data_IF_730043564680
#
_entry.id   IF_730043564680
#
_cell.length_a   1.000
_cell.length_b   1.000
_cell.length_c   1.000
_cell.angle_alpha   90.00
_cell.angle_beta   90.00
_cell.angle_gamma   90.00
#
_symmetry.space_group_name_H-M   'P 1'
#
loop_
_entity.id
_entity.type
_entity.pdbx_description
1 polymer ?
#
# COMPACT_ATOMS: atom_id res chain seq x y z
N UNK A 1 1.67 13.74 18.92
CA UNK A 1 0.64 12.80 19.21
C UNK A 1 1.79 10.76 19.29
N UNK A 2 2.64 11.06 19.38
CA UNK A 2 3.96 9.91 19.51
C UNK A 2 4.52 10.69 20.46
N UNK A 3 5.04 9.05 21.74
CA UNK A 3 5.91 9.19 23.09
C UNK A 3 7.32 9.39 22.49
N UNK A 4 7.68 8.82 21.55
CA UNK A 4 9.04 8.71 21.01
C UNK A 4 9.32 8.30 19.32
N UNK A 5 10.07 9.72 18.95
CA UNK A 5 10.30 8.95 17.54
C UNK A 5 11.25 7.92 16.95
N UNK A 6 11.01 6.82 17.78
CA UNK A 6 11.18 5.32 17.24
C UNK A 6 9.53 4.96 16.91
N UNK A 7 9.04 5.22 17.29
CA UNK A 7 7.40 5.25 17.05
C UNK A 7 7.15 5.90 15.43
N UNK A 8 6.95 4.63 14.75
CA UNK A 8 6.17 4.89 13.28
C UNK A 8 5.28 4.92 12.80
N UNK A 9 4.14 4.20 13.45
CA UNK A 9 3.11 4.60 13.87
C UNK A 9 2.49 5.51 14.83
N UNK A 10 1.22 5.78 14.27
CA UNK A 10 0.30 7.05 15.31
C UNK A 10 -0.54 5.97 16.18
N UNK A 11 -0.07 5.76 17.51
CA UNK A 11 -1.12 4.99 18.76
C UNK A 11 -1.55 5.57 18.71
N UNK A 12 -2.12 6.50 18.70
CA UNK A 12 -3.79 7.48 18.62
C UNK A 12 -4.54 7.21 17.96
N UNK A 13 -4.06 7.19 17.01
CA UNK A 13 -5.26 7.58 15.78
C UNK A 13 -5.83 6.06 15.21
N UNK A 14 -4.84 4.94 15.68
CA UNK A 14 -4.68 3.49 14.93
C UNK A 14 -5.50 3.38 16.19
N UNK A 15 -5.40 3.74 17.36
CA UNK A 15 -6.47 3.10 18.20
C UNK A 15 -7.65 3.61 18.20
N UNK A 16 -8.16 4.76 17.83
CA UNK A 16 -9.51 5.35 17.48
C UNK A 16 -10.25 4.96 16.10
N UNK A 17 -8.95 4.46 14.98
CA UNK A 17 -9.53 4.01 13.87
C UNK A 17 -10.28 2.70 14.11
N UNK A 18 -9.44 2.02 15.60
CA UNK A 18 -9.98 0.18 15.37
C UNK A 18 -10.99 0.10 16.35
N UNK A 19 -11.34 1.35 17.11
CA UNK A 19 -12.46 1.57 17.88
C UNK A 19 -13.94 1.77 16.83
N UNK A 20 -13.56 2.81 16.45
CA UNK A 20 -14.48 3.22 15.18
C UNK A 20 -15.02 2.00 14.08
N UNK A 21 -13.49 1.24 13.63
CA UNK A 21 -14.44 0.40 12.66
C UNK A 21 -14.73 -1.08 13.15
N UNK A 22 -14.31 -1.20 14.34
CA UNK A 22 -15.03 -2.29 15.39
C UNK A 22 -15.25 -2.61 16.78
N UNK A 23 -16.73 -1.81 16.83
CA UNK A 23 -17.66 -1.66 17.92
C UNK A 23 -18.33 -3.05 18.23
N UNK A 24 -18.26 -3.50 17.55
CA UNK A 24 -18.93 -5.57 18.60
C UNK A 24 -17.98 -6.15 18.95
N UNK A 25 -16.91 -6.15 18.82
CA UNK A 25 -15.25 -6.68 19.33
C UNK A 25 -14.56 -5.78 20.76
N UNK A 26 -14.85 -6.48 21.94
CA UNK A 26 -14.53 -6.03 23.30
C UNK A 26 -12.84 -5.13 23.09
N UNK A 27 -13.03 -4.46 23.62
CA UNK A 27 -12.17 -3.01 24.13
C UNK A 27 -10.58 -4.19 24.39
N UNK A 28 -10.45 -5.06 25.04
CA UNK A 28 -9.38 -6.13 25.34
C UNK A 28 -8.60 -6.53 24.18
N UNK A 29 -9.50 -7.27 23.31
CA UNK A 29 -9.71 -7.70 22.23
C UNK A 29 -9.34 -6.27 21.16
N UNK A 30 -9.61 -5.33 20.67
CA UNK A 30 -8.64 -4.69 20.01
C UNK A 30 -7.51 -3.69 20.94
N UNK A 31 -7.12 -3.99 22.11
CA UNK A 31 -6.13 -3.63 22.53
C UNK A 31 -5.17 -4.68 22.09
N UNK A 32 -5.56 -6.12 21.61
CA UNK A 32 -4.25 -6.47 21.78
C UNK A 32 -4.18 -6.59 20.35
N UNK A 33 -5.06 -6.47 19.29
CA UNK A 33 -4.41 -6.07 18.36
C UNK A 33 -3.99 -5.61 17.94
N UNK A 34 -3.64 -4.18 18.80
CA UNK A 34 -3.38 -2.95 18.27
C UNK A 34 -1.67 -3.35 18.97
N UNK A 35 -1.88 -4.14 19.98
CA UNK A 35 0.01 -5.11 20.29
C UNK A 35 0.33 -5.82 18.93
N UNK A 36 -0.38 -6.70 18.63
CA UNK A 36 -0.18 -7.78 17.16
C UNK A 36 0.27 -6.48 16.11
N UNK A 37 -0.20 -5.87 15.63
CA UNK A 37 0.31 -4.73 14.69
C UNK A 37 1.37 -3.88 15.07
N UNK A 38 1.49 -3.26 16.32
CA UNK A 38 2.52 -2.30 16.70
C UNK A 38 3.98 -3.15 17.23
N UNK A 39 3.79 -4.39 16.98
CA UNK A 39 4.80 -5.17 17.72
C UNK A 39 4.77 -6.63 16.95
N UNK A 40 5.29 -6.67 15.46
CA UNK A 40 5.28 -7.71 14.54
C UNK A 40 6.03 -8.84 15.35
N UNK A 41 7.26 -8.47 16.13
CA UNK A 41 8.14 -9.66 16.45
C UNK A 41 9.23 -10.56 15.31
N UNK A 42 8.95 -10.05 14.33
CA UNK A 42 9.59 -10.61 12.93
C UNK A 42 11.14 -9.96 12.56
N UNK A 43 12.57 -10.64 12.95
CA UNK A 43 13.41 -10.34 12.31
C UNK A 43 13.43 -9.19 10.63
N UNK A 44 13.18 -10.27 9.83
CA UNK A 44 13.53 -10.47 8.41
C UNK A 44 12.24 -8.91 7.65
N UNK A 45 12.98 -7.85 7.75
CA UNK A 45 12.14 -7.03 7.40
C UNK A 45 11.03 -7.36 6.16
N UNK A 46 11.48 -7.73 5.21
CA UNK A 46 10.05 -8.12 4.03
C UNK A 46 9.23 -9.42 4.42
N UNK A 47 9.73 -9.91 5.53
CA UNK A 47 8.41 -11.14 5.96
C UNK A 47 7.77 -10.37 7.31
N UNK A 48 8.32 -9.13 7.88
CA UNK A 48 7.41 -8.65 9.09
C UNK A 48 6.49 -7.75 7.96
N UNK A 49 6.76 -7.48 7.05
CA UNK A 49 5.70 -6.28 5.95
C UNK A 49 4.93 -7.35 5.49
N UNK A 50 5.03 -8.90 4.93
CA UNK A 50 4.45 -9.57 4.37
C UNK A 50 3.04 -10.16 5.75
N UNK A 51 3.70 -9.94 7.00
CA UNK A 51 2.85 -10.35 8.03
C UNK A 51 2.01 -9.21 8.65
N UNK A 52 2.35 -8.15 8.27
CA UNK A 52 1.55 -6.98 8.35
C UNK A 52 0.86 -6.81 7.15
N UNK A 53 1.19 -7.00 5.78
CA UNK A 53 0.07 -6.52 5.12
C UNK A 53 -1.05 -7.89 5.00
N UNK A 54 -0.54 -8.97 5.55
CA UNK A 54 -2.03 -9.90 5.96
C UNK A 54 -2.80 -9.27 6.76
N UNK A 55 -2.22 -8.97 8.00
CA UNK A 55 -2.90 -7.91 8.77
C UNK A 55 -3.62 -6.67 8.87
N UNK A 56 -3.39 -6.57 7.50
CA UNK A 56 -3.78 -4.92 7.08
C UNK A 56 -5.11 -5.36 5.79
N UNK A 57 -4.70 -6.28 5.01
CA UNK A 57 -6.06 -6.96 4.24
C UNK A 57 -6.74 -8.11 4.94
N UNK A 58 -6.56 -8.70 5.67
CA UNK A 58 -7.31 -9.61 5.91
C UNK A 58 -8.01 -9.56 7.89
N UNK A 59 -7.24 -8.52 8.63
CA UNK A 59 -7.60 -7.69 9.57
C UNK A 59 -6.49 -8.93 10.55
N UNK A 60 -6.51 -8.94 11.80
CA UNK A 60 -6.18 -9.10 12.73
C UNK A 60 -7.01 -9.99 13.73
N UNK A 61 -6.29 -11.70 13.69
CA UNK A 61 -7.40 -12.28 14.42
C UNK A 61 -7.19 -12.58 16.19
N UNK A 62 -8.28 -11.98 16.88
CA UNK A 62 -9.01 -11.94 18.27
C UNK A 62 -9.42 -13.10 18.85
N UNK A 63 -9.44 -13.43 19.88
CA UNK A 63 -10.09 -14.34 21.19
C UNK A 63 -11.05 -13.55 21.57
N UNK A 64 -12.18 -14.01 22.15
CA UNK A 64 -12.59 -12.83 23.49
C UNK A 64 -13.54 -13.72 24.02
N UNK A 65 -14.38 -13.81 25.39
CA UNK A 65 -15.12 -14.40 25.93
C UNK A 65 -16.15 -13.27 25.70
N UNK A 66 -17.65 -14.30 25.30
CA UNK A 66 -18.36 -13.58 24.84
C UNK A 66 -20.21 -14.16 25.86
N UNK A 67 -20.90 -14.24 26.56
CA UNK A 67 -21.77 -14.73 27.04
C UNK A 67 -21.71 -16.41 27.54
N UNK A 68 -20.26 -16.44 28.17
CA UNK A 68 -19.66 -18.06 28.01
C UNK A 68 -19.29 -18.40 27.44
N UNK A 69 -18.46 -17.89 26.05
CA UNK A 69 -18.26 -18.96 25.40
C UNK A 69 -17.04 -18.09 24.39
N UNK A 70 -15.97 -18.72 24.14
CA UNK A 70 -14.60 -18.24 23.45
C UNK A 70 -15.24 -18.10 21.95
N UNK A 71 -15.29 -16.90 21.78
CA UNK A 71 -15.38 -16.32 19.81
C UNK A 71 -13.93 -15.84 19.18
N UNK A 72 -14.23 -15.90 17.92
CA UNK A 72 -12.97 -15.38 17.33
C UNK A 72 -13.60 -14.75 16.49
N UNK A 73 -12.33 -13.59 15.85
CA UNK A 73 -13.21 -12.20 15.48
C UNK A 73 -11.77 -11.96 14.63
N UNK A 74 -11.93 -10.82 13.21
CA UNK A 74 -10.64 -10.34 12.71
C UNK A 74 -11.07 -8.75 13.25
N UNK A 75 -10.33 -8.02 13.82
CA UNK A 75 -10.11 -6.59 13.98
C UNK A 75 -9.73 -5.85 12.63
N UNK A 76 -10.58 -5.25 11.86
CA UNK A 76 -10.14 -4.31 11.14
C UNK A 76 -9.28 -2.86 10.98
N UNK A 77 -8.41 -3.17 10.52
CA UNK A 77 -7.78 -2.00 10.46
C UNK A 77 -7.69 -0.94 9.04
N UNK A 78 -8.63 -1.16 8.25
CA UNK A 78 -8.89 -0.72 7.38
C UNK A 78 -10.64 -0.75 7.05
N UNK A 79 -11.37 0.48 6.41
CA UNK A 79 -12.73 0.38 5.93
C UNK A 79 -12.43 0.09 4.23
N UNK A 80 -12.42 -0.84 3.64
CA UNK A 80 -11.76 -1.23 2.56
C UNK A 80 -13.01 -0.55 1.42
N UNK A 81 -14.35 -0.25 2.23
CA UNK A 81 -15.32 -0.38 1.22
C UNK A 81 -15.90 1.12 1.02
N UNK A 82 -15.45 1.97 2.13
CA UNK A 82 -15.61 3.53 2.55
C UNK A 82 -14.54 4.16 2.59
N UNK A 83 -13.68 4.49 1.48
CA UNK A 83 -12.63 5.30 1.65
C UNK A 83 -12.55 6.29 2.44
N UNK A 84 -13.62 7.17 2.63
CA UNK A 84 -13.88 8.62 3.43
C UNK A 84 -14.35 8.40 4.45
N UNK A 85 -14.45 6.93 5.11
CA UNK A 85 -14.20 6.75 6.58
C UNK A 85 -13.14 6.31 7.38
N UNK A 86 -12.02 6.38 6.38
CA UNK A 86 -10.17 6.37 6.86
C UNK A 86 -10.31 7.35 7.49
N UNK A 87 -9.24 7.59 8.02
CA UNK A 87 -8.32 8.82 8.24
C UNK A 87 -7.25 8.90 7.62
N UNK A 88 -6.75 10.24 6.73
CA UNK A 88 -5.56 10.15 5.86
C UNK A 88 -4.66 11.30 5.74
N UNK A 89 -3.52 11.05 6.30
CA UNK A 89 -2.49 12.12 6.35
C UNK A 89 -1.76 12.13 5.91
N UNK A 90 -0.86 13.04 5.04
CA UNK A 90 0.37 13.38 4.54
C UNK A 90 1.24 14.39 5.21
N UNK A 91 2.37 13.53 6.15
CA UNK A 91 3.14 14.17 6.99
C UNK A 91 4.47 14.34 6.22
N UNK A 92 5.11 15.80 6.28
CA UNK A 92 6.50 15.96 5.59
C UNK A 92 7.35 15.95 6.58
N UNK A 93 8.39 15.49 6.41
CA UNK A 93 9.34 15.33 7.10
C UNK A 93 9.46 14.87 8.85
N UNK A 94 8.67 13.83 8.21
CA UNK A 94 8.50 12.56 9.42
C UNK A 94 9.48 12.05 10.39
N UNK A 95 9.86 12.64 11.40
CA UNK A 95 11.28 12.35 12.34
C UNK A 95 11.07 10.72 12.14
N UNK A 96 12.07 9.78 12.51
CA UNK A 96 11.85 8.48 12.97
C UNK A 96 13.79 8.79 13.42
N UNK A 97 14.01 7.61 14.65
CA UNK A 97 15.10 7.47 15.42
C UNK A 97 14.93 5.98 15.25
N UNK A 98 15.95 5.67 14.07
CA UNK A 98 16.57 3.79 13.80
C UNK A 98 17.28 3.66 14.93
N UNK A 99 18.53 2.43 15.26
CA UNK A 99 19.05 2.11 15.95
C UNK A 99 20.15 2.90 15.56
N UNK A 100 20.73 3.52 14.83
CA UNK A 100 22.01 4.01 14.72
C UNK A 100 21.54 5.20 14.67
N UNK A 101 20.73 5.90 13.34
CA UNK A 101 20.46 7.07 12.69
C UNK A 101 19.35 7.70 13.11
N UNK A 102 19.24 8.85 13.09
CA UNK A 102 17.67 9.55 12.89
C UNK A 102 17.63 10.23 11.26
N UNK A 103 16.56 10.03 10.92
CA UNK A 103 16.18 10.26 9.27
C UNK A 103 14.97 10.78 9.35
N UNK A 104 14.43 11.39 8.29
CA UNK A 104 13.25 12.30 7.90
C UNK A 104 12.80 12.27 6.66
N UNK A 105 12.04 11.63 5.83
CA UNK A 105 11.35 11.01 4.68
C UNK A 105 10.75 12.03 4.59
N UNK A 106 10.43 12.63 3.31
CA UNK A 106 10.22 14.01 3.05
C UNK A 106 8.62 13.50 3.07
N UNK A 107 8.10 12.71 2.87
CA UNK A 107 6.17 12.80 2.86
C UNK A 107 5.96 11.27 3.30
N UNK A 108 5.54 10.96 4.54
CA UNK A 108 4.45 9.74 4.73
C UNK A 108 3.13 10.16 4.49
N UNK A 109 2.45 8.95 3.60
CA UNK A 109 0.93 8.76 3.55
C UNK A 109 0.47 8.06 4.98
N UNK A 110 -0.21 8.63 5.72
CA UNK A 110 -0.91 7.68 6.69
C UNK A 110 -2.09 7.41 6.73
N UNK A 111 -2.59 6.11 6.59
CA UNK A 111 -3.64 5.51 6.44
C UNK A 111 -4.63 5.00 8.18
N UNK A 112 -5.48 6.12 8.81
CA UNK A 112 -5.52 5.24 10.41
C UNK A 112 -4.48 5.53 11.24
N UNK A 113 -3.46 6.19 10.81
CA UNK A 113 -2.14 6.18 11.64
C UNK A 113 -1.09 5.09 11.45
N UNK A 114 -1.52 4.12 10.28
CA UNK A 114 -0.57 3.27 9.49
C UNK A 114 0.02 4.10 8.36
N UNK A 115 1.76 3.64 8.38
CA UNK A 115 2.37 4.49 7.34
C UNK A 115 2.65 3.46 6.19
N UNK A 116 1.61 3.98 5.32
CA UNK A 116 1.73 2.92 4.43
C UNK A 116 2.43 3.05 2.85
N UNK A 117 2.70 4.33 2.60
CA UNK A 117 3.29 5.17 1.49
C UNK A 117 4.45 5.93 1.86
N UNK A 118 5.80 5.63 1.28
CA UNK A 118 6.89 6.41 1.64
C UNK A 118 7.39 7.38 0.53
N UNK A 119 7.38 8.82 0.39
CA UNK A 119 7.39 9.60 -0.93
C UNK A 119 9.00 10.09 -0.75
N UNK A 120 10.18 9.76 -1.77
CA UNK A 120 11.18 10.19 -1.41
C UNK A 120 11.62 12.02 -2.27
N UNK A 121 11.83 12.96 -2.51
CA UNK A 121 11.39 13.85 -3.51
C UNK A 121 12.78 14.22 -3.66
N UNK A 122 13.40 14.88 -4.88
CA UNK A 122 14.38 15.55 -5.11
C UNK A 122 14.11 16.95 -6.01
N UNK A 123 14.73 17.90 -4.98
CA UNK A 123 14.74 19.30 -6.10
C UNK A 123 15.25 19.61 -7.21
N UNK A 124 13.79 20.20 -8.10
CA UNK A 124 14.37 20.33 -9.84
C UNK A 124 15.31 20.81 -9.93
N UNK A 125 15.43 21.99 -8.90
CA UNK A 125 16.43 23.14 -9.16
C UNK A 125 17.85 22.92 -9.19
N UNK A 126 17.90 21.55 -8.21
CA UNK A 126 19.75 21.10 -8.29
C UNK A 126 20.25 20.51 -9.14
N UNK A 127 21.15 20.85 -10.01
CA UNK A 127 21.60 20.31 -10.91
C UNK A 127 22.35 18.93 -10.80
N UNK A 128 22.59 18.82 -10.12
CA UNK A 128 23.45 16.99 -9.69
C UNK A 128 21.86 16.31 -8.94
N UNK A 129 20.94 16.69 -8.91
CA UNK A 129 19.44 16.22 -8.73
C UNK A 129 19.40 15.24 -9.58
N UNK A 130 19.28 13.99 -9.15
CA UNK A 130 18.09 13.08 -10.74
C UNK A 130 17.60 11.78 -9.65
N UNK A 131 16.11 11.52 -10.32
CA UNK A 131 15.82 10.36 -9.32
C UNK A 131 16.09 9.15 -8.79
N UNK A 132 17.31 8.78 -9.23
CA UNK A 132 17.93 7.56 -8.70
C UNK A 132 18.82 8.42 -7.77
N UNK A 133 19.21 9.29 -6.88
CA UNK A 133 19.45 9.74 -5.75
C UNK A 133 17.92 9.86 -4.92
N UNK A 134 17.24 9.89 -5.31
CA UNK A 134 16.00 9.67 -4.65
C UNK A 134 15.89 8.03 -4.35
N UNK A 135 15.90 7.28 -5.16
CA UNK A 135 16.24 5.89 -4.91
C UNK A 135 17.43 5.25 -3.48
N UNK A 136 18.46 6.25 -4.17
CA UNK A 136 19.63 5.15 -3.07
C UNK A 136 19.30 6.16 -1.49
N UNK A 137 18.93 7.32 -1.28
CA UNK A 137 18.33 7.57 -0.49
C UNK A 137 17.02 6.55 0.58
N UNK A 138 16.29 6.16 -0.12
CA UNK A 138 15.30 5.03 0.22
C UNK A 138 16.13 3.64 0.50
N UNK A 139 17.28 2.95 -0.19
CA UNK A 139 17.84 2.14 0.33
C UNK A 139 18.85 2.51 1.62
N UNK A 140 19.07 3.65 1.46
CA UNK A 140 19.81 3.87 3.27
C UNK A 140 18.88 4.39 4.51
N UNK A 141 17.54 4.45 3.68
CA UNK A 141 16.51 4.36 4.90
C UNK A 141 16.27 2.95 5.21
N UNK A 142 15.98 1.84 4.09
CA UNK A 142 15.76 0.63 4.85
C UNK A 142 17.04 0.21 5.79
N UNK A 143 17.98 0.56 5.85
CA UNK A 143 19.15 0.14 6.63
C UNK A 143 18.89 0.82 7.90
N UNK A 144 18.76 2.15 7.91
CA UNK A 144 19.16 2.83 9.38
C UNK A 144 17.58 3.21 9.93
N UNK A 145 16.21 2.94 8.97
CA UNK A 145 15.22 3.36 9.97
C UNK A 145 13.71 2.22 8.93
N UNK A 146 14.64 0.82 9.69
CA UNK A 146 13.69 -0.10 8.91
C UNK A 146 12.52 -0.14 9.81
N UNK A 147 11.93 0.27 10.69
CA UNK A 147 11.13 -0.17 11.16
C UNK A 147 9.52 1.00 10.41
N UNK A 148 9.75 1.91 9.76
CA UNK A 148 8.29 2.08 9.10
C UNK A 148 8.10 1.58 7.57
N UNK A 149 9.37 0.50 7.40
CA UNK A 149 9.17 -0.43 5.90
C UNK A 149 8.81 -1.49 6.31
N UNK A 150 8.44 -1.67 7.89
CA UNK A 150 7.31 -2.79 7.97
C UNK A 150 6.44 -2.95 7.68
N UNK A 151 5.57 -1.31 7.30
CA UNK A 151 4.13 -1.32 7.09
C UNK A 151 3.80 -0.80 6.04
N UNK A 152 5.02 -0.90 5.15
CA UNK A 152 4.89 0.09 4.13
C UNK A 152 4.73 -0.49 2.77
N UNK A 153 3.95 -0.45 1.83
CA UNK A 153 2.82 -0.81 1.06
C UNK A 153 3.50 -0.50 -0.57
N UNK A 154 3.73 1.32 -0.36
CA UNK A 154 4.33 1.82 -1.88
C UNK A 154 5.61 2.75 -1.53
N UNK A 155 6.87 2.60 -2.37
CA UNK A 155 7.44 3.51 -2.27
C UNK A 155 7.57 4.42 -3.70
N UNK A 156 7.61 5.61 -3.30
CA UNK A 156 7.41 6.44 -4.39
C UNK A 156 8.72 7.33 -4.51
N UNK A 157 9.96 7.77 -5.75
CA UNK A 157 10.74 8.73 -5.89
C UNK A 157 10.27 9.93 -7.18
N UNK A 158 10.83 11.31 -6.63
CA UNK A 158 10.86 11.68 -7.73
C UNK A 158 11.48 13.03 -7.82
N UNK A 159 12.10 13.41 -8.61
CA UNK A 159 12.93 14.72 -8.95
C UNK A 159 12.12 15.74 -9.74
N UNK A 160 10.67 15.97 -9.41
CA UNK A 160 10.05 17.36 -10.01
C UNK A 160 9.66 16.67 -11.38
N UNK A 161 10.76 16.11 -12.02
CA UNK A 161 10.03 15.79 -13.67
C UNK A 161 9.91 14.73 -13.62
N UNK A 162 10.46 13.59 -13.48
CA UNK A 162 10.29 11.93 -13.40
C UNK A 162 9.76 11.56 -11.81
N UNK A 163 8.22 10.51 -12.15
CA UNK A 163 8.17 9.91 -10.96
C UNK A 163 8.02 8.75 -10.73
N UNK A 164 8.22 7.66 -10.07
CA UNK A 164 8.87 6.58 -10.00
C UNK A 164 8.14 5.79 -8.92
N UNK A 165 7.41 4.77 -8.87
CA UNK A 165 6.90 3.88 -7.49
C UNK A 165 7.53 2.38 -7.68
N UNK A 166 7.72 2.43 -6.54
CA UNK A 166 8.11 1.07 -6.26
C UNK A 166 7.84 -0.28 -5.25
N UNK A 167 8.40 -0.97 -4.97
CA UNK A 167 8.08 -2.36 -3.70
C UNK A 167 8.85 -2.20 -3.08
N UNK A 168 8.78 -2.40 -1.34
CA UNK A 168 10.05 -3.01 -0.74
C UNK A 168 11.27 -3.21 -1.01
N UNK A 169 10.90 -4.41 -2.00
CA UNK A 169 11.96 -5.24 -2.43
C UNK A 169 12.63 -5.15 -3.86
N UNK A 170 11.70 -4.11 -4.39
CA UNK A 170 11.86 -3.69 -5.80
C UNK A 170 13.51 -2.85 -5.88
N UNK A 171 14.40 -3.39 -7.17
CA UNK A 171 15.58 -2.78 -7.41
C UNK A 171 15.13 -2.11 -8.36
N UNK A 172 15.86 -0.87 -8.70
CA UNK A 172 16.12 0.42 -9.42
C UNK A 172 15.08 0.09 -11.21
N UNK A 173 15.48 -1.20 -11.31
CA UNK A 173 14.57 -1.57 -12.80
C UNK A 173 13.21 -1.71 -12.71
N UNK A 174 13.21 -2.01 -11.21
CA UNK A 174 11.79 -2.47 -11.17
C UNK A 174 10.68 -1.17 -10.63
N UNK A 175 11.45 -0.20 -10.30
CA UNK A 175 10.42 1.54 -10.25
C UNK A 175 9.96 1.42 -11.79
N UNK A 176 8.55 1.83 -11.70
CA UNK A 176 8.00 2.27 -12.67
C UNK A 176 6.97 3.61 -12.88
N UNK A 177 6.54 4.37 -14.17
CA UNK A 177 5.92 5.83 -13.75
C UNK A 177 4.56 5.21 -13.93
N UNK A 178 3.42 6.01 -13.60
CA UNK A 178 2.06 5.90 -13.59
C UNK A 178 1.96 6.51 -14.87
N UNK A 179 1.68 6.10 -15.42
CA UNK A 179 0.91 6.74 -17.22
C UNK A 179 -0.79 7.28 -16.93
N UNK A 180 -1.61 7.25 -16.44
CA UNK A 180 -2.77 7.85 -16.58
C UNK A 180 -3.60 8.15 -14.88
N UNK A 181 -4.46 8.65 -15.07
CA UNK A 181 -5.63 8.82 -14.16
C UNK A 181 -6.64 8.19 -14.20
N UNK A 182 -7.10 8.41 -15.39
CA UNK A 182 -8.21 7.65 -15.69
C UNK A 182 -8.50 6.13 -16.20
N UNK A 183 -7.25 5.36 -16.88
CA UNK A 183 -7.10 4.54 -17.03
C UNK A 183 -7.24 4.44 -18.86
N UNK A 184 -7.67 5.74 -19.17
CA UNK A 184 -8.06 5.80 -20.73
C UNK A 184 -6.83 6.40 -21.31
N UNK A 185 -6.54 7.96 -20.98
CA UNK A 185 -6.16 8.93 -21.29
C UNK A 185 -4.41 8.72 -20.89
N UNK A 186 -3.53 8.90 -21.71
CA UNK A 186 -2.11 8.44 -20.73
C UNK A 186 -1.94 9.87 -21.15
N UNK A 187 -1.04 10.27 -19.97
CA UNK A 187 -0.27 11.40 -19.50
C UNK A 187 1.05 11.55 -20.09
N UNK A 188 1.99 12.63 -20.80
CA UNK A 188 3.18 12.34 -20.98
C UNK A 188 4.17 12.60 -20.32
N UNK A 189 5.27 11.76 -20.80
CA UNK A 189 6.26 11.80 -19.93
C UNK A 189 7.11 12.92 -19.92
N UNK A 190 8.03 13.95 -18.62
CA UNK A 190 8.80 14.23 -18.71
C UNK A 190 8.89 15.84 -18.87
N UNK A 191 7.15 16.23 -18.22
CA UNK A 191 6.05 17.15 -18.54
C UNK A 191 5.79 17.70 -17.05
N UNK A 192 7.07 17.83 -16.58
CA UNK A 192 6.57 17.81 -14.62
C UNK A 192 4.85 17.55 -14.04
N UNK A 193 4.65 16.60 -15.04
CA UNK A 193 3.52 16.35 -14.29
C UNK A 193 3.25 14.93 -13.80
N UNK A 194 4.30 13.86 -13.70
CA UNK A 194 3.96 12.74 -14.06
C UNK A 194 3.85 12.26 -11.93
N UNK A 195 4.39 13.58 -11.36
CA UNK A 195 3.87 12.92 -9.64
C UNK A 195 2.47 13.51 -9.26
N UNK A 196 1.98 14.58 -10.58
CA UNK A 196 0.72 14.77 -10.19
C UNK A 196 0.03 13.89 -10.62
N UNK A 197 -0.11 13.26 -11.51
CA UNK A 197 -0.76 11.96 -12.34
C UNK A 197 -0.49 10.83 -11.49
N UNK A 198 0.56 10.16 -10.64
CA UNK A 198 0.65 9.00 -9.95
C UNK A 198 -0.27 9.12 -8.13
N UNK A 199 0.20 10.82 -7.99
CA UNK A 199 -0.73 10.94 -6.79
C UNK A 199 -2.19 10.77 -6.91
N UNK A 200 -2.61 11.39 -8.47
CA UNK A 200 -4.48 11.32 -8.71
C UNK A 200 -4.41 10.01 -9.03
N UNK A 201 -3.73 9.44 -9.96
CA UNK A 201 -4.10 7.83 -10.45
C UNK A 201 -3.81 6.61 -9.22
N UNK A 202 -3.36 6.80 -8.68
CA UNK A 202 -2.67 5.90 -7.73
C UNK A 202 -3.02 5.99 -6.37
N UNK A 203 -2.36 7.54 -5.69
CA UNK A 203 -2.29 7.70 -3.97
C UNK A 203 -3.61 7.86 -3.93
N UNK A 204 -4.53 8.64 -4.95
CA UNK A 204 -6.14 9.06 -4.39
C UNK A 204 -6.35 8.46 -3.40
N UNK A 205 -7.55 8.37 -2.69
CA UNK A 205 -7.69 7.06 -1.24
C UNK A 205 -8.34 6.02 -1.86
N UNK A 206 -9.69 6.11 -2.78
CA UNK A 206 -10.27 4.84 -3.42
C UNK A 206 -9.21 4.31 -4.37
N UNK A 207 -8.54 4.53 -4.97
CA UNK A 207 -6.94 3.64 -5.83
C UNK A 207 -5.86 3.07 -4.90
N UNK A 208 -5.62 4.50 -3.55
CA UNK A 208 -4.83 3.41 -3.05
C UNK A 208 -5.41 2.34 -2.31
N UNK A 209 -6.37 2.41 -1.58
CA UNK A 209 -6.91 1.13 -1.37
C UNK A 209 -7.13 0.14 -1.75
N UNK A 210 -7.95 0.16 -3.00
CA UNK A 210 -7.59 -0.69 -3.99
C UNK A 210 -6.43 -1.47 -4.56
N UNK A 211 -5.85 -0.30 -4.73
CA UNK A 211 -4.44 -1.02 -5.10
C UNK A 211 -3.59 -1.94 -4.18
N UNK A 212 -3.83 -1.54 -2.70
CA UNK A 212 -2.85 -2.35 -1.53
C UNK A 212 -3.47 -3.54 -1.60
N UNK A 213 -4.95 -3.57 -1.44
CA UNK A 213 -5.85 -4.95 -1.57
C UNK A 213 -5.57 -5.81 -2.57
N UNK A 214 -5.48 -5.77 -3.91
CA UNK A 214 -5.93 -6.32 -4.73
C UNK A 214 -4.65 -6.53 -5.75
N UNK A 215 -3.35 -5.23 -5.49
CA UNK A 215 -2.70 -5.19 -6.96
C UNK A 215 -0.97 -5.54 -5.86
N UNK A 216 -0.89 -5.86 -5.04
CA UNK A 216 0.29 -6.15 -3.86
C UNK A 216 0.43 -7.75 -4.09
N UNK A 217 1.27 -8.06 -4.06
CA UNK A 217 1.76 -9.80 -4.14
C UNK A 217 2.86 -9.94 -3.39
N UNK A 218 2.77 -10.83 -2.77
CA UNK A 218 4.36 -11.51 -2.05
C UNK A 218 4.09 -12.74 -2.75
N UNK A 219 5.59 -12.94 -3.49
CA UNK A 219 5.84 -14.36 -4.52
C UNK A 219 7.29 -14.82 -3.29
N UNK A 220 7.14 -16.17 -2.98
CA UNK A 220 8.10 -16.83 -2.42
C UNK A 220 8.55 -18.06 -3.22
N UNK A 221 9.17 -18.16 -4.18
CA UNK A 221 10.01 -19.08 -4.65
C UNK A 221 11.42 -19.37 -4.26
N UNK A 222 11.79 -19.52 -2.81
CA UNK A 222 13.02 -19.79 -2.66
C UNK A 222 13.81 -18.32 -2.04
N UNK A 223 12.76 -17.30 -2.63
CA UNK A 223 13.61 -16.09 -2.17
C UNK A 223 12.06 -14.86 -1.83
N UNK A 224 11.71 -14.95 -1.13
CA UNK A 224 10.62 -14.02 -0.51
C UNK A 224 10.48 -12.57 -1.16
N UNK A 225 9.87 -12.06 -2.28
CA UNK A 225 10.03 -10.85 -2.83
C UNK A 225 8.30 -10.32 -2.74
N UNK A 226 8.60 -8.86 -2.90
CA UNK A 226 7.19 -8.19 -2.69
C UNK A 226 6.95 -7.50 -4.31
N UNK A 227 6.06 -7.63 -4.82
CA UNK A 227 5.50 -7.55 -6.58
C UNK A 227 4.53 -6.38 -6.31
N UNK A 228 4.39 -5.47 -7.05
CA UNK A 228 3.29 -4.43 -7.01
C UNK A 228 3.17 -4.42 -8.87
N UNK A 229 1.82 -3.89 -9.13
CA UNK A 229 0.97 -4.12 -10.15
C UNK A 229 1.51 -2.71 -10.76
N UNK A 230 2.10 -2.86 -12.25
CA UNK A 230 1.83 -1.22 -12.98
C UNK A 230 0.33 -0.62 -13.26
N UNK A 231 0.06 0.37 -13.63
CA UNK A 231 -0.87 1.26 -13.98
C UNK A 231 -1.62 0.82 -14.76
N UNK A 232 -1.07 -0.43 -16.35
CA UNK A 232 -1.67 -1.04 -17.49
C UNK A 232 -2.44 -2.34 -17.09
N UNK A 233 -1.71 -2.98 -15.68
CA UNK A 233 -2.46 -3.63 -15.09
C UNK A 233 -3.60 -3.57 -14.22
N UNK A 234 -3.25 -2.84 -13.25
CA UNK A 234 -4.05 -2.16 -12.16
C UNK A 234 -5.81 -1.97 -13.45
N UNK A 235 -5.63 -0.76 -14.51
CA UNK A 235 -6.97 -0.29 -15.03
C UNK A 235 -7.10 -1.36 -16.03
N UNK A 236 -6.52 -2.69 -16.12
CA UNK A 236 -7.32 -3.49 -17.37
C UNK A 236 -8.00 -4.53 -16.12
N UNK A 237 -7.33 -4.83 -15.16
CA UNK A 237 -8.16 -5.79 -14.11
C UNK A 237 -9.57 -5.07 -13.71
N UNK A 238 -9.42 -3.63 -13.44
CA UNK A 238 -10.62 -3.02 -12.81
C UNK A 238 -11.72 -3.06 -13.93
N UNK A 239 -11.01 -2.42 -16.19
CA UNK A 239 -12.20 -2.60 -16.70
C UNK A 239 -12.56 -4.02 -16.63
N UNK A 240 -11.72 -5.57 -16.64
CA UNK A 240 -12.12 -6.49 -16.78
C UNK A 240 -12.73 -7.11 -15.92
N UNK A 241 -12.82 -6.73 -14.46
CA UNK A 241 -14.15 -6.98 -13.43
C UNK A 241 -15.56 -6.30 -13.75
N UNK A 242 -14.85 -4.90 -14.07
CA UNK A 242 -16.55 -4.03 -14.40
C UNK A 242 -17.54 -4.72 -15.79
N UNK A 243 -16.81 -5.40 -16.47
CA UNK A 243 -17.39 -5.90 -17.69
C UNK A 243 -17.59 -7.27 -17.12
N UNK A 244 -16.87 -7.81 -16.48
CA UNK A 244 -17.62 -9.23 -16.07
C UNK A 244 -18.89 -9.56 -15.00
N UNK A 245 -18.42 -8.39 -14.07
CA UNK A 245 -19.95 -8.25 -13.12
C UNK A 245 -21.10 -7.57 -13.79
N UNK A 246 -21.09 -7.30 -14.45
CA UNK A 246 -22.24 -6.53 -15.83
C UNK A 246 -22.78 -7.72 -16.80
N UNK A 247 -21.58 -8.69 -17.24
CA UNK A 247 -21.96 -9.56 -17.73
C UNK A 247 -22.78 -10.82 -16.96
N UNK A 248 -22.22 -10.79 -15.96
CA UNK A 248 -23.16 -11.96 -15.27
C UNK A 248 -24.25 -11.20 -14.33
N UNK A 249 -24.70 -10.72 -15.08
CA UNK A 249 -25.83 -9.96 -14.39
C UNK A 249 -27.81 -11.29 -15.41
N UNK A 250 -28.48 -11.28 -14.01
CA UNK A 250 -29.68 -12.14 -14.91
C UNK A 250 -30.31 -10.81 -16.13
N UNK A 251 -30.43 -11.81 -17.31
CA UNK A 251 -30.83 -11.68 -18.47
C UNK A 251 -29.14 -10.65 -19.50
N UNK A 252 -28.18 -10.37 -19.08
CA UNK A 252 -27.26 -9.59 -19.40
C UNK A 252 -26.25 -10.94 -20.59
N UNK A 253 -25.80 -10.33 -21.52
CA UNK A 253 -25.01 -10.64 -22.67
C UNK A 253 -24.05 -12.02 -22.49
N UNK A 254 -23.70 -12.35 -21.08
CA UNK A 254 -22.75 -13.30 -20.38
C UNK A 254 -21.43 -13.45 -21.37
N UNK A 255 -21.10 -12.11 -22.24
CA UNK A 255 -20.42 -12.15 -22.81
C UNK A 255 -18.99 -11.41 -22.48
N UNK A 256 -17.96 -12.50 -21.68
CA UNK A 256 -16.86 -11.30 -21.15
C UNK A 256 -16.21 -10.35 -22.27
N UNK A 257 -14.85 -10.00 -21.95
CA UNK A 257 -13.84 -9.28 -22.49
C UNK A 257 -12.71 -10.19 -22.76
N UNK A 258 -12.09 -8.97 -23.61
CA UNK A 258 -10.36 -9.90 -23.94
C UNK A 258 -9.52 -8.81 -23.87
N UNK A 259 -8.42 -9.28 -22.80
CA UNK A 259 -7.33 -7.92 -22.30
C UNK A 259 -6.33 -8.58 -23.00
N UNK A 260 -5.56 -7.61 -23.90
CA UNK A 260 -4.56 -7.97 -24.89
C UNK A 260 -3.67 -6.88 -24.27
N UNK A 261 -2.20 -7.54 -23.67
CA UNK A 261 -0.67 -6.49 -23.25
C UNK A 261 0.42 -7.33 -24.10
N UNK A 262 1.25 -6.86 -24.17
CA UNK A 262 2.67 -7.16 -25.24
C UNK A 262 2.77 -8.29 -24.21
N UNK A 263 3.92 -9.13 -24.97
CA UNK A 263 4.63 -10.02 -24.39
C UNK A 263 5.38 -9.21 -23.39
N UNK A 264 5.51 -10.12 -22.15
CA UNK A 264 6.49 -9.65 -21.31
C UNK A 264 5.94 -8.46 -20.27
N UNK A 265 4.55 -7.87 -20.48
CA UNK A 265 4.18 -6.72 -19.71
C UNK A 265 3.39 -7.44 -18.03
N UNK A 266 3.87 -8.85 -17.92
CA UNK A 266 3.24 -9.14 -16.19
C UNK A 266 1.83 -10.02 -16.36
N UNK A 267 1.66 -10.50 -17.55
CA UNK A 267 0.06 -10.65 -17.93
C UNK A 267 -0.16 -12.06 -17.03
N UNK A 268 0.88 -12.70 -16.08
CA UNK A 268 0.41 -13.79 -14.83
C UNK A 268 0.51 -12.39 -13.38
N UNK A 269 0.53 -11.87 -13.22
CA UNK A 269 0.44 -10.91 -12.35
C UNK A 269 -0.84 -10.11 -12.44
N UNK A 270 -1.51 -9.53 -13.70
CA UNK A 270 -2.69 -9.18 -14.09
C UNK A 270 -3.97 -9.89 -13.78
N UNK A 271 -3.77 -12.05 -14.35
CA UNK A 271 -4.75 -12.83 -14.17
C UNK A 271 -4.64 -12.86 -12.48
N UNK A 272 -3.76 -12.95 -12.30
CA UNK A 272 -4.23 -13.32 -10.51
C UNK A 272 -4.31 -11.88 -9.42
N UNK A 273 -4.55 -10.88 -9.97
CA UNK A 273 -4.79 -9.61 -9.84
C UNK A 273 -6.39 -9.50 -9.57
N UNK A 274 -6.65 -10.05 -10.85
CA UNK A 274 -7.81 -10.22 -11.21
C UNK A 274 -9.15 -11.79 -10.76
N UNK A 275 -8.29 -12.63 -10.87
CA UNK A 275 -8.52 -14.09 -9.70
C UNK A 275 -9.07 -13.01 -8.32
N UNK A 276 -8.27 -13.44 -7.97
CA UNK A 276 -8.41 -12.60 -6.67
C UNK A 276 -9.34 -11.16 -6.24
N UNK A 277 -9.72 -10.30 -7.20
CA UNK A 277 -10.95 -9.97 -7.10
C UNK A 277 -12.05 -10.28 -7.75
N UNK A 278 -12.33 -11.15 -8.24
CA UNK A 278 -13.44 -11.82 -8.68
C UNK A 278 -14.34 -12.63 -8.11
N UNK A 279 -13.08 -12.73 -7.07
CA UNK A 279 -13.79 -13.81 -5.89
C UNK A 279 -14.28 -12.90 -4.77
N UNK A 280 -14.09 -11.94 -4.75
CA UNK A 280 -15.16 -10.97 -3.64
C UNK A 280 -15.90 -10.26 -3.97
N UNK A 281 -16.14 -10.21 -5.31
CA UNK A 281 -17.38 -9.26 -5.80
C UNK A 281 -18.93 -10.61 -6.08
#
# INVERSE_FOLDING_TARGET
>A
ERADYRQVVLPFRLREAINRLNPGIPVAAREDAIKQVTDLGIPSLLSANRAFHKMLVGGIPVQYQKDGETRGDFVRLIDWAHPEKNEWWAVNQFTIKGPHKTRRPDIILFVNGLPLVLLELKNPADENANIWKAFDQIETYKEQIPDVFQYNEVLVISDGTDALMGSLSANAERFMAWRTIDGVNLDPLGQFQELQTLVRGVLAPQYLLDYIRYFVLFEDDGQLVKKIAGYHQFHAVRAAIEEVVTASRPGASRKGGVVWHTQGSGKSITMTCFAARVMQE
#
